data_IF_986811099773
#
_entry.id   IF_986811099773
#
_cell.length_a   1.000
_cell.length_b   1.000
_cell.length_c   1.000
_cell.angle_alpha   90.00
_cell.angle_beta   90.00
_cell.angle_gamma   90.00
#
_symmetry.space_group_name_H-M   'P 1'
#
loop_
_entity.id
_entity.type
_entity.pdbx_description
1 polymer ?
#
# COMPACT_ATOMS: atom_id res chain seq x y z
N UNK A 1 -21.19 21.65 -16.74
CA UNK A 1 -20.40 20.89 -17.75
C UNK A 1 -19.17 21.83 -17.96
N UNK A 2 -17.73 21.21 -17.40
CA UNK A 2 -16.85 21.76 -17.58
C UNK A 2 -16.12 22.37 -19.40
N UNK A 3 -15.37 23.49 -19.41
CA UNK A 3 -15.57 24.12 -20.74
C UNK A 3 -14.30 23.08 -21.74
N UNK A 4 -13.81 23.02 -23.06
CA UNK A 4 -13.13 22.26 -23.11
C UNK A 4 -11.60 22.33 -22.44
N UNK A 5 -11.66 23.65 -22.50
CA UNK A 5 -10.26 24.19 -22.16
C UNK A 5 -9.72 23.84 -20.79
N UNK A 6 -10.93 23.63 -19.89
CA UNK A 6 -10.35 23.59 -18.59
C UNK A 6 -9.86 21.60 -18.41
N UNK A 7 -10.87 20.97 -19.20
CA UNK A 7 -10.70 19.41 -19.62
C UNK A 7 -8.99 18.62 -20.37
N UNK A 8 -8.66 20.02 -21.07
CA UNK A 8 -7.59 20.08 -21.92
C UNK A 8 -6.43 19.98 -20.78
N UNK A 9 -6.89 21.03 -19.98
CA UNK A 9 -5.69 21.81 -18.76
C UNK A 9 -5.16 20.39 -17.54
N UNK A 10 -6.75 19.90 -17.18
CA UNK A 10 -6.46 19.04 -15.87
C UNK A 10 -5.85 17.82 -16.80
N UNK A 11 -6.01 17.53 -18.27
CA UNK A 11 -5.60 15.69 -18.49
C UNK A 11 -4.27 16.11 -18.82
N UNK A 12 -3.68 17.53 -18.69
CA UNK A 12 -2.01 17.32 -18.85
C UNK A 12 -1.43 17.51 -17.22
N UNK A 13 -2.00 17.99 -16.15
CA UNK A 13 -2.24 18.41 -15.25
C UNK A 13 -1.71 16.44 -14.84
N UNK A 14 -2.72 15.82 -15.16
CA UNK A 14 -2.73 14.35 -14.76
C UNK A 14 -1.50 13.45 -15.17
N UNK A 15 -1.81 13.45 -16.21
CA UNK A 15 0.22 13.44 -17.36
C UNK A 15 1.32 13.91 -17.04
N UNK A 16 1.13 14.93 -16.50
CA UNK A 16 2.71 15.63 -15.61
C UNK A 16 3.10 15.11 -14.61
N UNK A 17 1.50 14.52 -13.69
CA UNK A 17 1.68 13.64 -12.29
C UNK A 17 2.05 12.32 -12.12
N UNK A 18 1.98 11.56 -13.41
CA UNK A 18 2.37 10.14 -13.73
C UNK A 18 3.28 10.11 -14.13
N UNK A 19 3.78 11.04 -15.42
CA UNK A 19 5.32 11.26 -15.59
C UNK A 19 6.33 11.61 -14.72
N UNK A 20 6.05 12.49 -13.88
CA UNK A 20 6.98 13.05 -12.81
C UNK A 20 7.12 12.32 -11.48
N UNK A 21 5.91 11.02 -11.23
CA UNK A 21 6.45 10.05 -10.47
C UNK A 21 6.94 8.88 -10.93
N UNK A 22 6.66 8.30 -12.02
CA UNK A 22 7.08 7.20 -12.59
C UNK A 22 8.31 7.77 -13.32
N UNK A 23 9.38 8.24 -12.14
CA UNK A 23 10.80 8.44 -13.23
C UNK A 23 11.29 7.56 -12.00
N UNK A 24 12.49 7.60 -12.47
CA UNK A 24 13.84 6.89 -11.50
C UNK A 24 14.21 7.16 -10.46
N UNK A 25 13.65 8.72 -9.79
CA UNK A 25 13.73 9.09 -8.60
C UNK A 25 12.29 8.43 -7.68
N UNK A 26 11.53 8.02 -8.22
CA UNK A 26 10.18 7.51 -7.28
C UNK A 26 9.56 6.26 -7.51
N UNK A 27 8.94 5.82 -8.77
CA UNK A 27 8.80 4.80 -9.27
C UNK A 27 9.34 4.65 -10.53
N UNK A 28 9.90 3.73 -11.24
CA UNK A 28 10.96 2.70 -11.96
C UNK A 28 9.44 2.60 -13.01
N UNK A 29 8.06 2.41 -12.65
CA UNK A 29 7.38 2.13 -14.28
C UNK A 29 5.85 2.92 -13.91
N UNK A 30 5.15 2.73 -14.53
CA UNK A 30 3.57 3.31 -14.43
C UNK A 30 3.27 2.61 -13.23
N UNK A 31 1.82 3.21 -12.85
CA UNK A 31 1.14 3.14 -11.47
C UNK A 31 0.78 1.59 -12.67
N UNK A 32 -0.33 0.83 -11.70
CA UNK A 32 -1.23 -0.04 -11.93
C UNK A 32 -2.05 1.04 -12.76
N UNK A 33 -3.43 0.28 -13.77
CA UNK A 33 -4.24 0.74 -14.05
C UNK A 33 -4.82 2.65 -14.14
N UNK A 34 -3.52 2.89 -15.36
CA UNK A 34 -2.87 4.27 -15.70
C UNK A 34 -4.33 4.96 -15.72
N UNK A 35 -5.47 4.35 -16.80
CA UNK A 35 -6.69 5.23 -17.46
C UNK A 35 -6.99 5.29 -16.53
N UNK A 36 -7.39 4.76 -15.27
CA UNK A 36 -8.29 4.74 -13.92
C UNK A 36 -7.74 5.93 -12.81
N UNK A 37 -6.15 5.90 -12.89
CA UNK A 37 -5.41 7.19 -12.73
C UNK A 37 -5.70 8.37 -12.65
N UNK A 38 -5.82 8.60 -14.20
CA UNK A 38 -5.48 9.98 -14.98
C UNK A 38 -7.08 10.21 -14.97
N UNK A 39 -8.02 8.99 -14.90
CA UNK A 39 -9.58 9.59 -14.51
C UNK A 39 -10.23 10.19 -12.80
N UNK A 40 -9.33 9.65 -11.89
CA UNK A 40 -9.51 10.13 -10.52
C UNK A 40 -8.30 11.52 -10.87
N UNK A 41 -7.60 11.64 -11.41
CA UNK A 41 -7.09 13.23 -10.95
C UNK A 41 -7.34 14.24 -12.11
N UNK A 42 -8.29 13.73 -12.80
CA UNK A 42 -9.11 14.83 -13.67
C UNK A 42 -10.01 15.73 -12.56
N UNK A 43 -10.47 15.25 -11.76
CA UNK A 43 -11.27 15.77 -10.29
C UNK A 43 -11.08 17.12 -9.88
N UNK A 44 -12.13 17.93 -9.58
CA UNK A 44 -11.43 19.08 -8.43
C UNK A 44 -10.89 19.14 -7.09
N UNK A 45 -10.55 17.63 -7.03
CA UNK A 45 -10.26 17.30 -5.29
C UNK A 45 -8.39 17.48 -5.82
N UNK A 46 -8.45 17.87 -3.92
CA UNK A 46 -6.81 17.86 -3.77
C UNK A 46 -6.31 16.65 -3.65
N UNK A 47 -5.07 16.45 -4.21
CA UNK A 47 -4.43 15.03 -4.50
C UNK A 47 -4.10 15.08 -3.18
N UNK A 48 -4.54 13.00 -2.86
CA UNK A 48 -4.03 12.83 -2.03
C UNK A 48 -3.25 11.41 -2.16
N UNK A 49 -2.26 10.72 -1.63
CA UNK A 49 -1.55 9.84 -1.44
C UNK A 49 -2.08 8.89 -0.40
N UNK A 50 -2.29 7.94 -0.65
CA UNK A 50 -2.56 6.87 0.24
C UNK A 50 -1.58 5.77 0.10
N UNK A 51 -1.20 5.68 1.41
CA UNK A 51 0.52 4.31 1.35
C UNK A 51 0.01 3.32 2.01
N UNK A 52 0.20 2.19 1.51
CA UNK A 52 0.29 1.01 2.47
C UNK A 52 1.89 1.08 3.67
N UNK A 53 1.49 0.75 4.65
CA UNK A 53 2.63 0.75 5.93
C UNK A 53 2.25 -0.49 6.54
N UNK A 54 3.59 -1.03 6.86
CA UNK A 54 4.10 -2.36 7.75
C UNK A 54 3.00 -2.19 8.77
N UNK A 55 2.42 -3.31 9.58
CA UNK A 55 1.70 -3.51 11.02
C UNK A 55 2.55 -3.68 11.60
N UNK A 56 3.67 -4.37 11.47
CA UNK A 56 4.72 -4.95 12.64
C UNK A 56 6.54 -4.62 12.26
N UNK A 57 7.27 -4.31 13.35
CA UNK A 57 8.80 -4.43 12.79
C UNK A 57 9.39 -5.79 13.32
N UNK A 58 10.45 -6.40 12.52
CA UNK A 58 11.00 -6.96 12.73
C UNK A 58 12.49 -7.05 13.52
N UNK A 59 12.27 -7.56 14.73
CA UNK A 59 13.53 -6.92 15.38
C UNK A 59 13.54 -5.49 16.22
N UNK A 60 14.20 -4.88 16.56
CA UNK A 60 14.43 -3.26 17.69
C UNK A 60 12.98 -3.29 18.09
N UNK A 61 12.48 -4.52 19.54
CA UNK A 61 11.75 -4.51 20.25
C UNK A 61 10.63 -4.03 19.60
N UNK A 62 9.88 -4.65 18.25
CA UNK A 62 8.65 -3.90 17.55
C UNK A 62 8.55 -2.46 17.40
N UNK A 63 9.31 -1.56 17.18
CA UNK A 63 9.65 0.18 17.27
C UNK A 63 10.38 0.52 15.65
N UNK A 64 9.42 1.55 15.92
CA UNK A 64 9.83 2.10 14.42
C UNK A 64 11.38 2.56 14.45
N UNK A 65 12.16 2.75 13.88
CA UNK A 65 13.48 2.84 13.38
C UNK A 65 13.98 3.79 12.96
N UNK A 66 15.09 4.07 12.24
CA UNK A 66 15.84 5.38 10.83
C UNK A 66 15.43 4.51 9.73
N UNK A 67 14.82 3.56 9.26
CA UNK A 67 14.91 3.11 8.18
C UNK A 67 12.96 3.96 8.23
N UNK A 68 12.65 3.79 9.06
CA UNK A 68 10.99 4.41 8.52
C UNK A 68 10.95 5.75 8.66
N UNK A 69 12.16 6.39 9.44
CA UNK A 69 12.22 7.66 9.01
C UNK A 69 12.43 8.04 7.83
N UNK A 70 13.67 7.35 7.13
CA UNK A 70 13.93 7.78 5.97
C UNK A 70 12.78 7.33 5.19
N UNK A 71 12.16 6.58 5.01
CA UNK A 71 11.32 6.40 4.21
C UNK A 71 9.93 7.20 4.49
N UNK A 72 9.84 7.89 5.47
CA UNK A 72 8.73 8.58 5.55
C UNK A 72 9.16 9.94 4.81
N UNK A 73 10.12 10.36 5.08
CA UNK A 73 11.05 11.75 4.57
C UNK A 73 10.89 11.70 2.75
N UNK A 74 11.42 10.45 2.43
CA UNK A 74 10.91 10.07 1.11
C UNK A 74 9.74 9.99 0.57
N UNK A 75 8.55 9.63 1.18
CA UNK A 75 6.94 10.32 0.84
C UNK A 75 6.59 11.26 1.14
N UNK A 76 7.65 12.24 2.59
CA UNK A 76 7.20 13.73 2.20
C UNK A 76 8.00 14.55 0.78
N UNK A 77 8.37 13.67 0.36
CA UNK A 77 9.47 13.90 -0.80
C UNK A 77 8.29 13.92 -2.18
N UNK A 78 7.89 13.09 -2.03
CA UNK A 78 7.14 12.53 -3.39
C UNK A 78 6.03 13.84 -2.64
N UNK A 79 5.06 13.96 -1.86
CA UNK A 79 4.06 14.55 -1.35
C UNK A 79 4.59 16.09 -2.02
N UNK A 80 5.41 16.34 -1.51
CA UNK A 80 5.99 17.61 -2.20
C UNK A 80 5.97 18.39 -4.02
N UNK A 81 6.30 17.06 -4.43
CA UNK A 81 6.70 17.00 -5.64
C UNK A 81 5.21 16.78 -6.52
N UNK A 82 4.06 16.02 -6.15
CA UNK A 82 3.18 15.74 -6.14
C UNK A 82 2.05 17.48 -6.31
N UNK A 83 2.25 18.02 -5.48
CA UNK A 83 1.97 19.46 -5.07
C UNK A 83 2.19 20.56 -6.01
N UNK A 84 3.53 20.12 -6.29
CA UNK A 84 4.24 21.19 -7.23
C UNK A 84 3.81 20.77 -8.78
N UNK A 85 3.47 19.15 -8.80
CA UNK A 85 2.70 19.26 -10.36
C UNK A 85 1.73 19.65 -10.75
N UNK A 86 0.93 19.29 -9.52
CA UNK A 86 -0.63 19.30 -9.36
C UNK A 86 -0.99 21.17 -9.18
N UNK A 87 -0.04 21.73 -8.66
CA UNK A 87 -0.27 23.26 -8.27
C UNK A 87 -1.53 23.54 -7.19
N UNK A 88 -1.70 22.24 -6.71
CA UNK A 88 -2.61 22.25 -5.71
C UNK A 88 -2.44 21.86 -4.27
N UNK A 89 -2.48 22.15 -3.30
CA UNK A 89 -2.31 21.08 -1.80
C UNK A 89 -2.31 20.00 -1.88
N UNK A 90 -0.97 18.90 -1.82
CA UNK A 90 -1.12 17.86 -1.65
C UNK A 90 -1.48 17.23 -0.02
N UNK A 91 -2.16 16.30 0.18
CA UNK A 91 -2.36 15.21 1.26
C UNK A 91 -1.55 14.11 1.20
N UNK A 92 -1.29 13.43 2.47
CA UNK A 92 -0.81 11.61 2.48
C UNK A 92 -1.34 11.47 4.04
N UNK A 93 -1.66 10.09 3.44
CA UNK A 93 -2.19 9.02 4.54
C UNK A 93 -1.46 7.67 4.59
N UNK A 94 -1.37 6.64 5.49
CA UNK A 94 -0.96 5.58 5.77
C UNK A 94 -1.63 4.66 5.91
N UNK A 95 -1.84 3.79 5.27
CA UNK A 95 -2.81 2.70 5.85
C UNK A 95 -1.99 1.77 6.76
N UNK A 96 -1.71 1.41 7.91
CA UNK A 96 -1.43 0.77 8.67
C UNK A 96 -2.02 -1.13 8.62
N UNK A 97 -1.27 -1.66 8.03
CA UNK A 97 -1.59 -3.08 7.83
C UNK A 97 -1.58 -3.88 8.94
N UNK A 98 -1.96 -3.72 10.21
CA UNK A 98 -2.19 -4.19 11.35
C UNK A 98 -2.92 -5.53 11.46
N UNK A 99 -4.31 -5.76 10.86
CA UNK A 99 -4.76 -6.79 10.57
C UNK A 99 -4.08 -7.90 9.36
N UNK A 100 -3.80 -7.37 8.34
CA UNK A 100 -2.54 -8.36 7.66
C UNK A 100 -1.35 -9.01 7.96
N UNK A 101 -0.97 -8.11 9.38
CA UNK A 101 0.27 -9.00 10.19
C UNK A 101 -0.53 -9.84 11.95
N UNK A 102 -1.65 -9.76 11.75
CA UNK A 102 -2.47 -10.35 12.97
C UNK A 102 -2.98 -11.70 12.28
N UNK A 103 -3.55 -11.32 10.76
CA UNK A 103 -4.34 -12.48 10.12
C UNK A 103 -3.26 -13.42 9.59
N UNK A 104 -2.16 -12.98 8.58
CA UNK A 104 -1.59 -13.63 7.94
C UNK A 104 -0.14 -14.48 8.72
N UNK A 105 0.52 -13.05 9.37
CA UNK A 105 1.79 -13.53 9.71
C UNK A 105 1.83 -14.29 11.42
N UNK A 106 0.49 -13.76 11.95
CA UNK A 106 0.22 -14.57 13.03
C UNK A 106 0.97 -13.80 14.72
N UNK A 107 0.96 -12.44 14.08
CA UNK A 107 1.55 -11.09 15.06
C UNK A 107 0.95 -10.89 16.18
N UNK A 108 1.04 -10.96 16.99
CA UNK A 108 0.44 -10.78 18.66
C UNK A 108 -0.17 -8.83 18.61
N UNK A 109 -1.19 -8.68 19.25
CA UNK A 109 -1.83 -7.32 19.26
C UNK A 109 -0.80 -6.18 20.03
N UNK A 110 0.20 -6.77 21.05
CA UNK A 110 1.00 -6.35 21.81
C UNK A 110 1.89 -5.62 20.82
N UNK A 111 2.86 -6.33 19.91
CA UNK A 111 3.59 -5.64 18.71
C UNK A 111 3.34 -5.12 18.01
N UNK A 112 2.04 -5.20 17.03
CA UNK A 112 1.02 -4.39 16.28
C UNK A 112 1.02 -3.02 17.10
N UNK A 113 0.43 -2.59 18.32
CA UNK A 113 0.13 -1.74 18.85
C UNK A 113 1.62 -0.75 19.44
N UNK A 114 2.86 -1.91 19.87
CA UNK A 114 3.96 -1.31 20.30
C UNK A 114 4.92 -0.64 18.37
N UNK A 115 4.51 -0.98 17.68
CA UNK A 115 5.00 -0.91 16.49
C UNK A 115 4.30 0.96 15.71
N UNK A 116 2.89 0.60 15.91
CA UNK A 116 2.05 2.02 15.70
C UNK A 116 2.23 2.91 16.60
N UNK A 117 1.77 2.67 18.17
CA UNK A 117 2.34 4.09 18.77
C UNK A 117 3.86 4.82 18.53
N UNK A 118 4.93 3.85 18.64
CA UNK A 118 6.71 4.42 17.98
C UNK A 118 6.40 4.84 17.02
N UNK A 119 5.37 4.51 16.08
CA UNK A 119 5.55 5.08 13.89
C UNK A 119 4.96 6.18 14.10
N UNK A 120 3.65 6.33 15.10
CA UNK A 120 2.50 7.53 14.45
C UNK A 120 3.08 9.15 14.94
N UNK A 121 3.97 9.17 15.81
CA UNK A 121 5.00 10.43 16.20
C UNK A 121 5.76 11.10 14.85
N UNK A 122 6.53 9.66 14.41
CA UNK A 122 7.21 10.50 13.18
C UNK A 122 6.42 10.41 12.12
N UNK A 123 4.84 9.68 11.75
CA UNK A 123 4.10 10.43 10.68
C UNK A 123 3.17 11.75 10.40
N UNK A 124 2.92 12.03 12.23
CA UNK A 124 2.43 13.47 12.63
C UNK A 124 3.52 14.78 11.89
N UNK A 125 4.60 14.13 13.00
CA UNK A 125 5.89 15.57 12.48
C UNK A 125 5.88 15.96 10.79
N UNK A 126 5.74 14.53 9.96
CA UNK A 126 5.44 15.18 8.73
C UNK A 126 4.32 15.53 7.98
N UNK A 127 3.41 15.73 8.89
CA UNK A 127 1.65 15.94 8.49
C UNK A 127 0.90 15.47 7.85
N UNK A 128 1.87 14.13 8.07
CA UNK A 128 0.99 12.50 7.67
C UNK A 128 -0.37 12.22 8.95
N UNK A 129 -1.59 11.35 8.31
CA UNK A 129 -2.00 10.68 9.12
C UNK A 129 -1.87 9.00 9.20
N UNK A 130 -1.80 8.44 9.97
CA UNK A 130 -1.33 7.36 10.33
C UNK A 130 -3.42 6.80 10.59
N UNK A 131 -3.81 5.75 9.53
CA UNK A 131 -4.38 4.95 9.81
C UNK A 131 -4.83 3.13 9.66
N UNK A 132 -5.24 2.95 11.20
CA UNK A 132 -5.29 1.67 11.47
C UNK A 132 -5.76 0.70 10.62
N UNK A 133 -5.37 0.04 9.71
CA UNK A 133 -6.51 -0.64 8.91
C UNK A 133 -7.46 -1.28 9.32
N UNK A 134 -8.03 -2.25 10.19
CA UNK A 134 -8.96 -2.51 11.01
C UNK A 134 -10.18 -1.75 11.57
N UNK A 135 -9.64 0.05 11.89
CA UNK A 135 -10.56 0.84 11.82
C UNK A 135 -11.48 1.06 10.48
N UNK A 136 -11.10 0.49 9.33
CA UNK A 136 -11.37 0.72 7.82
C UNK A 136 -12.48 -0.57 7.35
N UNK A 137 -11.52 -1.32 7.92
CA UNK A 137 -12.41 -3.05 7.09
C UNK A 137 -13.24 -3.78 8.68
N UNK A 138 -13.05 -3.09 9.65
CA UNK A 138 -13.36 -4.00 11.16
C UNK A 138 -12.76 -4.76 11.45
N UNK A 139 -13.07 -5.07 12.70
CA UNK A 139 -12.36 -6.16 13.75
C UNK A 139 -11.65 -7.61 12.88
N UNK A 140 -10.77 -8.30 13.11
CA UNK A 140 -9.97 -9.35 12.60
C UNK A 140 -10.61 -10.92 12.29
N UNK A 141 -11.28 -11.25 14.34
CA UNK A 141 -11.70 -12.19 14.19
C UNK A 141 -13.47 -12.23 13.56
N UNK A 142 -13.93 -11.07 13.09
CA UNK A 142 -15.21 -10.84 11.77
C UNK A 142 -14.20 -11.10 10.64
N UNK A 143 -13.30 -10.70 10.21
CA UNK A 143 -12.76 -10.59 8.84
C UNK A 143 -12.77 -11.75 8.38
N UNK A 144 -11.95 -12.97 9.26
CA UNK A 144 -11.58 -14.30 8.43
C UNK A 144 -12.39 -14.51 7.98
N UNK A 145 -13.91 -14.58 8.97
CA UNK A 145 -15.40 -15.00 8.07
C UNK A 145 -16.11 -14.39 7.31
N UNK A 146 -15.42 -13.04 6.94
CA UNK A 146 -16.11 -12.05 5.78
C UNK A 146 -14.64 -12.00 4.24
N UNK A 147 -13.78 -12.72 4.30
CA UNK A 147 -13.33 -12.66 3.11
C UNK A 147 -13.89 -13.33 2.08
N UNK A 148 -14.58 -12.65 1.18
CA UNK A 148 -16.00 -12.92 -0.35
C UNK A 148 -14.98 -13.76 -1.01
N UNK A 149 -16.14 -14.50 -1.46
CA UNK A 149 -15.44 -15.52 -2.15
C UNK A 149 -14.52 -15.13 -3.59
N UNK A 150 -15.04 -14.09 -3.84
CA UNK A 150 -14.35 -13.24 -5.10
C UNK A 150 -13.03 -12.83 -4.94
N UNK A 151 -12.41 -12.70 -3.48
CA UNK A 151 -11.25 -12.00 -3.12
C UNK A 151 -10.59 -13.16 -2.81
N UNK A 152 -11.31 -14.19 -2.70
CA UNK A 152 -10.82 -16.14 -2.58
C UNK A 152 -10.29 -16.26 -3.87
N UNK A 153 -11.61 -16.34 -5.13
CA UNK A 153 -11.25 -16.74 -6.32
C UNK A 153 -10.16 -15.74 -7.04
N UNK A 154 -10.07 -14.11 -6.37
CA UNK A 154 -8.51 -13.32 -6.89
C UNK A 154 -7.36 -13.76 -6.53
N UNK A 155 -7.21 -14.17 -5.19
CA UNK A 155 -5.90 -14.64 -4.66
C UNK A 155 -5.62 -16.20 -5.17
N UNK A 156 -6.77 -16.95 -5.69
CA UNK A 156 -6.44 -18.20 -6.25
C UNK A 156 -6.05 -18.11 -8.01
N UNK A 157 -6.62 -17.02 -8.26
CA UNK A 157 -6.14 -16.36 -9.89
C UNK A 157 -4.62 -15.89 -10.01
N UNK A 158 -4.62 -14.67 -9.03
CA UNK A 158 -2.79 -14.36 -8.66
C UNK A 158 -1.84 -15.32 -8.71
N UNK A 159 -2.17 -16.52 -7.29
CA UNK A 159 -1.50 -17.54 -6.87
C UNK A 159 -1.01 -18.57 -8.23
N UNK A 160 -1.56 -18.13 -9.14
CA UNK A 160 -1.63 -19.52 -10.50
C UNK A 160 -0.19 -19.10 -11.51
N UNK A 161 -0.16 -18.01 -11.22
CA UNK A 161 1.42 -17.15 -11.48
C UNK A 161 2.07 -17.96 -10.68
N UNK A 162 3.17 -19.19 -10.97
CA UNK A 162 4.27 -20.21 -10.17
C UNK A 162 5.08 -18.89 -9.90
N UNK A 163 5.38 -17.46 -10.32
CA UNK A 163 6.59 -16.45 -10.14
C UNK A 163 6.07 -16.00 -8.94
N UNK A 164 4.83 -15.32 -8.42
CA UNK A 164 3.95 -14.41 -7.56
C UNK A 164 3.81 -15.47 -6.55
N UNK A 165 3.34 -16.99 -6.88
CA UNK A 165 3.40 -17.86 -5.88
C UNK A 165 5.00 -17.90 -4.94
N UNK A 166 5.60 -18.33 -5.75
CA UNK A 166 7.23 -18.46 -5.15
C UNK A 166 7.98 -17.63 -4.16
N UNK A 167 7.46 -16.49 -4.49
CA UNK A 167 8.46 -15.10 -4.15
C UNK A 167 7.24 -14.74 -3.22
N UNK A 168 6.12 -14.77 -2.71
CA UNK A 168 5.08 -14.70 -1.89
C UNK A 168 5.30 -15.90 -0.92
N UNK A 169 5.65 -17.39 -0.93
CA UNK A 169 5.95 -18.18 -0.09
C UNK A 169 7.70 -17.72 0.56
N UNK A 170 8.20 -17.26 -0.33
CA UNK A 170 9.71 -17.04 0.53
C UNK A 170 9.36 -15.92 1.31
N UNK A 171 9.01 -15.02 1.03
CA UNK A 171 8.11 -13.43 2.11
C UNK A 171 7.88 -14.58 2.87
N UNK A 172 6.60 -15.20 3.00
CA UNK A 172 6.05 -15.99 4.13
C UNK A 172 6.63 -16.74 5.36
N UNK A 173 7.50 -17.42 4.43
CA UNK A 173 8.43 -17.94 5.38
C UNK A 173 9.44 -17.37 6.09
N UNK A 174 10.00 -15.70 5.75
CA UNK A 174 10.67 -15.36 6.24
C UNK A 174 9.92 -14.92 7.66
N UNK A 175 8.88 -14.01 7.34
CA UNK A 175 7.97 -12.94 8.08
C UNK A 175 7.00 -13.80 9.18
N UNK A 176 6.25 -14.86 8.58
CA UNK A 176 4.83 -15.53 9.46
C UNK A 176 5.28 -16.09 10.07
N UNK A 177 4.90 -15.94 11.74
CA UNK A 177 4.98 -16.86 12.86
C UNK A 177 3.83 -17.93 12.46
N UNK A 178 3.04 -17.86 11.75
CA UNK A 178 2.14 -19.23 11.53
C UNK A 178 2.52 -20.26 10.93
N UNK A 179 3.64 -20.06 10.28
CA UNK A 179 4.41 -21.20 9.39
C UNK A 179 5.13 -21.73 10.50
N UNK A 180 5.72 -21.10 11.51
CA UNK A 180 6.73 -21.76 12.73
C UNK A 180 5.93 -22.66 13.94
N UNK A 181 4.29 -21.98 13.87
CA UNK A 181 3.56 -22.74 14.20
C UNK A 181 2.54 -23.83 13.81
N UNK A 182 2.99 -24.06 12.41
CA UNK A 182 2.66 -25.54 11.49
C UNK A 182 1.53 -24.94 10.46
N UNK A 183 1.32 -23.94 10.23
CA UNK A 183 0.82 -23.87 8.60
C UNK A 183 1.39 -23.60 7.47
N UNK A 184 0.50 -24.74 6.59
CA UNK A 184 1.37 -24.76 5.57
C UNK A 184 1.50 -23.14 4.91
N UNK A 185 2.47 -23.03 4.40
CA UNK A 185 3.20 -21.75 3.46
C UNK A 185 2.05 -21.34 2.64
N UNK A 186 1.72 -22.24 1.79
CA UNK A 186 1.00 -21.87 0.68
C UNK A 186 -0.86 -21.30 0.80
N UNK A 187 -1.04 -21.99 2.64
CA UNK A 187 -2.33 -21.48 3.28
C UNK A 187 -2.12 -19.67 3.78
N UNK A 188 -1.24 -19.64 4.29
CA UNK A 188 -0.56 -18.70 4.19
C UNK A 188 -0.50 -17.27 3.62
N UNK A 189 0.08 -17.61 2.56
CA UNK A 189 0.12 -16.97 1.38
C UNK A 189 -1.54 -16.39 0.74
N UNK A 190 -2.23 -18.11 0.77
CA UNK A 190 -3.84 -17.13 0.17
C UNK A 190 -4.06 -16.50 0.67
N UNK A 191 -4.12 -16.79 2.16
CA UNK A 191 -5.16 -15.60 3.77
C UNK A 191 -4.20 -14.25 3.55
N UNK A 192 -3.04 -14.33 2.96
CA UNK A 192 -2.28 -12.98 2.64
C UNK A 192 -3.46 -11.98 1.30
N UNK A 193 -3.04 -12.56 0.30
CA UNK A 193 -3.17 -11.92 -0.98
C UNK A 193 -5.30 -11.75 -0.95
N UNK A 194 -5.72 -12.47 -0.70
CA UNK A 194 -7.33 -12.51 -0.46
C UNK A 194 -7.89 -11.32 0.91
N UNK A 195 -7.14 -11.02 1.91
CA UNK A 195 -6.88 -10.32 2.67
C UNK A 195 -6.63 -8.59 1.92
N UNK A 196 -5.39 -8.94 1.49
CA UNK A 196 -5.28 -7.51 0.52
C UNK A 196 -6.03 -6.84 -0.38
N UNK A 197 -6.90 -7.84 -1.19
CA UNK A 197 -7.72 -7.87 -2.55
C UNK A 197 -9.48 -7.26 -1.82
N UNK A 198 -9.93 -7.89 -0.51
CA UNK A 198 -10.92 -7.61 -0.04
C UNK A 198 -10.39 -6.15 0.49
N UNK A 199 -9.30 -5.80 1.46
CA UNK A 199 -8.92 -4.49 2.11
C UNK A 199 -8.71 -3.32 0.42
N UNK A 200 -8.32 -3.66 -0.22
CA UNK A 200 -8.06 -2.38 -1.25
C UNK A 200 -9.54 -2.20 -1.81
N UNK A 201 -10.52 -3.22 -2.10
CA UNK A 201 -11.74 -2.77 -2.43
C UNK A 201 -12.41 -2.06 -1.44
N UNK A 202 -12.37 -2.29 -0.18
CA UNK A 202 -13.28 -1.75 1.14
C UNK A 202 -12.39 -0.22 1.03
N UNK A 203 -11.24 0.17 0.62
CA UNK A 203 -10.53 1.07 0.82
C UNK A 203 -10.67 2.10 -0.38
N UNK A 204 -10.87 1.56 -1.37
CA UNK A 204 -11.59 2.21 -2.87
C UNK A 204 -12.95 2.39 -2.73
N UNK A 205 -13.48 1.74 -1.99
CA UNK A 205 -14.90 1.96 -1.80
C UNK A 205 -14.79 3.58 -0.95
N UNK A 206 -14.38 3.22 0.28
CA UNK A 206 -14.37 4.60 0.91
C UNK A 206 -13.57 6.44 0.80
N UNK A 207 -12.75 5.77 0.34
CA UNK A 207 -11.85 6.53 -0.46
C UNK A 207 -11.53 7.08 -2.14
N UNK A 208 -13.02 6.57 -2.62
CA UNK A 208 -13.60 6.66 -4.30
C UNK A 208 -12.85 7.87 -4.72
N UNK A 209 -12.51 8.85 -4.10
CA UNK A 209 -12.82 9.95 -4.42
C UNK A 209 -10.75 11.03 -4.28
N UNK A 210 -10.05 10.07 -3.88
CA UNK A 210 -9.06 10.46 -2.97
C UNK A 210 -7.73 10.32 -3.29
N UNK A 211 -7.19 8.79 -3.64
CA UNK A 211 -6.05 8.56 -3.30
C UNK A 211 -5.46 7.82 -4.98
N UNK A 212 -3.89 8.61 -5.05
CA UNK A 212 -3.10 8.33 -5.74
C UNK A 212 -2.71 6.66 -4.74
N UNK A 213 -2.66 5.97 -4.71
CA UNK A 213 -2.39 4.65 -3.87
C UNK A 213 -0.74 4.62 -4.25
N UNK A 214 0.29 4.18 -3.36
CA UNK A 214 1.33 3.30 -3.24
C UNK A 214 1.59 2.23 -2.32
N UNK A 215 2.71 1.59 -2.72
CA UNK A 215 3.25 0.88 -1.83
C UNK A 215 4.71 0.74 -2.63
N UNK A 216 5.27 -0.13 -0.79
CA UNK A 216 6.49 -0.60 -1.17
C UNK A 216 7.07 -1.84 -0.94
N UNK A 217 6.16 -2.76 -1.43
CA UNK A 217 6.38 -3.56 -0.98
C UNK A 217 6.01 -4.01 -2.86
N UNK A 218 7.16 -5.58 -3.14
CA UNK A 218 7.78 -5.91 -4.16
C UNK A 218 6.58 -5.93 -5.28
N UNK A 219 6.96 -5.49 -6.44
CA UNK A 219 5.95 -5.01 -7.39
C UNK A 219 5.92 -6.20 -8.09
N UNK A 220 6.13 -7.47 -8.14
CA UNK A 220 6.05 -8.83 -8.72
C UNK A 220 4.64 -9.05 -8.04
N UNK A 221 4.37 -9.14 -6.49
CA UNK A 221 3.47 -9.27 -6.07
C UNK A 221 2.28 -8.57 -5.65
N UNK A 222 2.55 -7.03 -5.17
CA UNK A 222 1.65 -6.23 -5.52
C UNK A 222 0.88 -5.81 -6.48
N UNK A 223 1.81 -5.88 -7.84
CA UNK A 223 1.03 -5.19 -8.96
C UNK A 223 -0.33 -6.02 -9.55
N UNK A 224 -0.41 -7.48 -9.62
CA UNK A 224 -1.55 -8.29 -9.78
C UNK A 224 -2.60 -8.09 -8.66
N UNK A 225 -2.02 -7.53 -7.17
CA UNK A 225 -3.30 -7.68 -6.55
C UNK A 225 -3.70 -6.46 -6.63
N UNK A 226 -3.10 -5.04 -6.45
CA UNK A 226 -3.41 -3.84 -7.04
C UNK A 226 -4.65 -4.23 -8.62
N UNK A 227 -3.76 -4.80 -9.52
CA UNK A 227 -4.48 -5.29 -10.58
C UNK A 227 -5.76 -5.92 -11.07
N UNK A 228 -6.09 -7.02 -9.68
CA UNK A 228 -6.98 -7.17 -9.26
C UNK A 228 -7.74 -6.94 -8.50
N UNK A 229 -7.87 -5.41 -7.82
CA UNK A 229 -8.75 -5.12 -7.04
C UNK A 229 -9.17 -3.58 -8.08
N UNK A 230 -8.62 -3.36 -9.04
CA UNK A 230 -8.85 -2.00 -10.14
C UNK A 230 -8.45 -0.65 -9.12
N UNK A 231 -7.46 -0.71 -8.78
CA UNK A 231 -6.61 0.21 -7.95
C UNK A 231 -5.49 1.02 -8.62
N UNK A 232 -5.55 2.05 -8.88
CA UNK A 232 -4.02 2.60 -9.33
C UNK A 232 -3.37 2.92 -8.67
N UNK A 233 -1.78 2.15 -8.67
CA UNK A 233 -1.18 1.64 -7.56
C UNK A 233 0.15 2.20 -7.84
N UNK A 234 0.41 3.15 -7.26
CA UNK A 234 2.62 3.22 -7.83
C UNK A 234 3.36 2.67 -6.42
N UNK A 235 4.46 1.95 -7.47
CA UNK A 235 5.37 1.07 -6.56
C UNK A 235 6.81 1.88 -6.38
N UNK A 236 6.88 1.99 -5.21
CA UNK A 236 7.77 3.22 -4.74
C UNK A 236 9.01 2.38 -4.06
N UNK A 237 10.41 2.22 -4.47
CA UNK A 237 11.30 2.05 -4.31
C UNK A 237 12.18 2.66 -2.97
N UNK A 238 12.25 2.56 -1.59
CA UNK A 238 12.58 3.19 -1.01
C UNK A 238 14.22 3.43 -1.19
N UNK A 239 14.97 4.52 -1.41
CA UNK A 239 16.16 4.69 -1.22
C UNK A 239 17.21 3.79 -1.54
N UNK A 240 17.83 4.11 -2.58
CA UNK A 240 19.55 3.79 -2.74
C UNK A 240 19.52 2.18 -3.56
N UNK A 241 20.57 1.90 -4.71
CA UNK A 241 20.32 0.87 -5.13
C UNK A 241 21.03 -0.16 -4.34
N UNK A 242 20.87 -0.64 -3.18
CA UNK A 242 21.76 -1.86 -1.79
C UNK A 242 20.76 -1.25 -0.83
N UNK A 243 19.53 -0.87 -0.21
CA UNK A 243 18.84 -0.93 1.18
C UNK A 243 17.18 -1.15 0.51
N UNK A 244 17.11 -2.36 0.41
CA UNK A 244 15.34 -2.97 0.58
C UNK A 244 14.88 -3.28 1.88
N UNK A 245 14.89 -2.15 2.51
CA UNK A 245 14.47 -1.96 3.97
C UNK A 245 13.26 -1.55 3.81
N UNK A 246 11.81 -1.58 2.86
CA UNK A 246 10.79 -1.76 2.96
C UNK A 246 10.26 -2.40 3.99
N UNK A 247 8.95 -1.26 4.59
CA UNK A 247 8.36 -1.87 5.56
C UNK A 247 7.82 -2.90 5.55
N UNK A 248 7.70 -3.81 4.27
CA UNK A 248 6.65 -5.33 3.97
C UNK A 248 7.25 -5.98 3.32
N UNK A 249 7.53 -7.08 2.64
CA UNK A 249 7.57 -8.19 1.60
C UNK A 249 8.69 -7.70 0.71
N UNK A 250 10.02 -8.14 1.01
CA UNK A 250 11.04 -7.88 0.20
C UNK A 250 12.06 -9.19 0.91
#
# INVERSE_FOLDING_TARGET
MASTMEMETRTKIASKICQGLSSNKFSRELPTNENELLRRLDSDVPAHLLGLWGGSKEGNRNRANKSDAESLDFVYSVRGRLAEYSGMKASASLLFCDIHHKLANGRQDKEIRAYFESLKPLVEERGFELIGLQSVVGKAPVLRNYIDDHSLLAAQKILSDQRVLEKTIKSAKRHSQQIGSGTAPGKVVEIYVAIEVYFLHEVDRIFHHLPIFFSFSDPEVQKPIATASEIPMFHFHSNSRRRHECPWYS
#
